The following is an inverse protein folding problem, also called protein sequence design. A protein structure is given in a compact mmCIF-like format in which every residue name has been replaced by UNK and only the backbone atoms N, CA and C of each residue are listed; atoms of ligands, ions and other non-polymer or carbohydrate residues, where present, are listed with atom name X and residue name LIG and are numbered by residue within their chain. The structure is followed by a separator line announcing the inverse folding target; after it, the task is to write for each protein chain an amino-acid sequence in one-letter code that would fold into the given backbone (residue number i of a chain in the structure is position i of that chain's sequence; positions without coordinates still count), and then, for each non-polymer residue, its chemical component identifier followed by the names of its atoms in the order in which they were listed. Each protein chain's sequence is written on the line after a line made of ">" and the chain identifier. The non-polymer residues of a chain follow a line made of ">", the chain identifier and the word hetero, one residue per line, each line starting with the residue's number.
data_IF_982537632052
#
_entry.id   IF_982537632052
#
_cell.length_a   1.000
_cell.length_b   1.000
_cell.length_c   1.000
_cell.angle_alpha   90.00
_cell.angle_beta   90.00
_cell.angle_gamma   90.00
#
_symmetry.space_group_name_H-M   'P 1'
#
loop_
_entity.id
_entity.type
_entity.pdbx_description
1 polymer ?
#
# COMPACT_ATOMS: atom_id res chain seq x y z
N UNK A 1 -22.68 18.74 44.65
CA UNK A 1 -23.19 18.17 43.37
C UNK A 1 -22.10 18.81 41.96
N UNK A 2 -22.06 19.94 41.62
CA UNK A 2 -21.25 20.04 40.59
C UNK A 2 -20.05 19.76 40.43
N UNK A 3 -19.03 19.86 41.89
CA UNK A 3 -18.01 19.41 41.87
C UNK A 3 -17.26 18.36 42.15
N UNK A 4 -17.97 17.14 42.31
CA UNK A 4 -18.28 15.87 42.05
C UNK A 4 -18.50 15.66 40.87
N UNK A 5 -19.47 16.14 39.94
CA UNK A 5 -20.04 15.77 38.57
C UNK A 5 -18.40 15.89 37.98
N UNK A 6 -17.95 16.74 38.09
CA UNK A 6 -16.56 17.82 36.92
C UNK A 6 -15.47 17.01 37.26
N UNK A 7 -15.19 16.06 38.84
CA UNK A 7 -14.40 15.50 39.13
C UNK A 7 -14.44 13.85 38.10
N UNK A 8 -15.76 13.29 38.42
CA UNK A 8 -15.80 12.06 37.76
C UNK A 8 -15.83 12.41 35.92
N UNK A 9 -16.03 13.57 34.99
CA UNK A 9 -15.65 13.77 34.11
C UNK A 9 -14.12 14.01 33.51
N UNK A 10 -13.59 14.35 34.68
CA UNK A 10 -12.17 14.03 34.29
C UNK A 10 -11.84 13.00 34.54
N UNK A 11 -12.17 12.45 35.33
CA UNK A 11 -11.63 10.82 35.55
C UNK A 11 -11.60 9.75 34.31
N UNK A 12 -13.26 10.46 34.22
CA UNK A 12 -13.74 9.35 32.73
C UNK A 12 -12.98 10.07 31.44
N UNK A 13 -12.48 11.21 31.37
CA UNK A 13 -11.44 11.61 30.30
C UNK A 13 -10.01 11.20 30.40
N UNK A 14 -9.67 10.83 31.96
CA UNK A 14 -8.61 10.42 31.90
C UNK A 14 -8.07 8.62 31.95
N UNK A 15 -9.32 8.15 31.72
CA UNK A 15 -9.18 7.24 31.13
C UNK A 15 -9.55 6.29 30.42
N UNK A 16 -10.39 7.18 29.16
CA UNK A 16 -10.88 7.21 27.58
C UNK A 16 -8.93 7.34 27.12
N UNK A 17 -8.29 8.34 27.55
CA UNK A 17 -6.78 8.78 26.92
C UNK A 17 -6.07 7.34 27.14
N UNK A 18 -6.10 6.41 28.29
CA UNK A 18 -5.03 5.31 28.28
C UNK A 18 -5.67 3.95 27.12
N UNK A 19 -6.90 4.03 26.83
CA UNK A 19 -6.58 2.81 25.76
C UNK A 19 -5.72 3.35 24.28
N UNK A 20 -4.81 2.33 24.39
CA UNK A 20 -4.01 2.13 23.36
C UNK A 20 -4.81 1.67 22.25
N UNK A 21 -4.82 2.68 21.47
CA UNK A 21 -4.84 2.34 19.97
C UNK A 21 -3.97 1.55 19.42
N UNK A 22 -4.74 0.35 19.33
CA UNK A 22 -4.03 -0.60 18.25
C UNK A 22 -4.20 -0.31 16.93
N UNK A 23 -2.86 -0.59 16.40
CA UNK A 23 -3.33 -0.30 14.98
C UNK A 23 -3.94 -1.36 14.46
N UNK A 24 -5.28 -0.73 13.54
CA UNK A 24 -6.29 -1.91 12.43
C UNK A 24 -5.60 -2.74 11.96
N UNK A 25 -5.40 -4.08 12.02
CA UNK A 25 -4.86 -4.92 11.22
C UNK A 25 -6.11 -5.54 10.79
N UNK A 26 -5.33 -5.70 9.29
CA UNK A 26 -6.86 -6.18 8.19
C UNK A 26 -7.30 -7.60 9.00
N UNK A 27 -8.52 -7.79 8.78
CA UNK A 27 -9.69 -8.57 9.62
C UNK A 27 -9.73 -9.36 8.66
N UNK A 28 -10.45 -9.36 7.50
CA UNK A 28 -11.29 -10.22 6.43
C UNK A 28 -11.49 -9.22 5.55
N UNK A 29 -11.41 -9.56 4.01
CA UNK A 29 -11.97 -9.27 3.27
C UNK A 29 -13.48 -9.14 3.14
N UNK A 30 -14.11 -8.53 2.48
CA UNK A 30 -15.59 -8.13 2.21
C UNK A 30 -15.49 -7.64 1.06
N UNK A 31 -14.88 -6.99 0.35
CA UNK A 31 -15.32 -5.58 -0.42
C UNK A 31 -14.43 -6.20 -1.69
N UNK A 32 -13.71 -6.57 -2.16
CA UNK A 32 -12.91 -6.97 -3.15
C UNK A 32 -12.72 -8.60 -3.42
N UNK A 33 -12.74 -8.99 -5.15
CA UNK A 33 -12.41 -10.57 -5.36
C UNK A 33 -11.45 -10.50 -6.70
N UNK A 34 -11.28 -12.08 -6.48
CA UNK A 34 -10.11 -12.19 -8.05
C UNK A 34 -11.21 -11.44 -9.03
N UNK A 35 -10.38 -11.32 -10.06
CA UNK A 35 -11.07 -10.74 -11.46
C UNK A 35 -11.22 -9.50 -11.07
N UNK A 36 -11.23 -8.73 -10.20
CA UNK A 36 -11.29 -7.37 -10.12
C UNK A 36 -10.58 -6.61 -11.27
N UNK A 37 -10.80 -5.52 -11.91
CA UNK A 37 -10.18 -4.56 -12.61
C UNK A 37 -10.08 -2.90 -11.75
N UNK A 38 -9.79 -1.99 -11.74
CA UNK A 38 -10.21 -0.54 -11.65
C UNK A 38 -9.49 0.08 -12.17
N UNK A 39 -9.78 1.19 -13.00
CA UNK A 39 -8.79 2.59 -13.75
C UNK A 39 -9.33 4.03 -13.04
N UNK A 40 -8.32 4.17 -13.13
CA UNK A 40 -8.89 5.66 -12.40
C UNK A 40 -7.78 6.86 -13.66
N UNK A 41 -8.63 7.53 -13.68
CA UNK A 41 -8.09 9.05 -14.68
C UNK A 41 -7.26 9.75 -13.93
N UNK A 42 -6.09 9.96 -13.99
CA UNK A 42 -5.55 11.50 -13.17
C UNK A 42 -5.46 12.67 -13.82
N UNK A 43 -6.28 13.29 -13.32
CA UNK A 43 -6.55 14.98 -14.07
C UNK A 43 -5.78 16.24 -12.94
N UNK A 44 -5.27 17.17 -13.22
CA UNK A 44 -5.21 18.83 -12.47
C UNK A 44 -6.24 19.18 -12.97
N UNK A 45 -6.47 19.82 -11.73
CA UNK A 45 -7.11 21.46 -11.56
C UNK A 45 -6.76 22.62 -11.75
N UNK A 46 -7.05 23.06 -12.93
CA UNK A 46 -6.26 24.61 -12.70
C UNK A 46 -7.40 25.64 -13.02
N UNK A 47 -8.50 24.98 -12.28
CA UNK A 47 -9.57 26.30 -11.42
C UNK A 47 -10.75 26.02 -12.31
N UNK A 48 -10.80 26.62 -13.41
CA UNK A 48 -11.29 26.43 -14.84
C UNK A 48 -11.66 25.41 -15.41
N UNK A 49 -10.26 24.63 -15.64
CA UNK A 49 -10.44 23.51 -16.67
C UNK A 49 -9.28 22.39 -15.92
N UNK A 50 -9.76 21.25 -16.06
CA UNK A 50 -9.80 20.09 -15.30
C UNK A 50 -8.38 19.69 -16.90
N UNK A 51 -7.26 19.18 -16.41
CA UNK A 51 -6.56 18.62 -17.47
C UNK A 51 -5.80 17.22 -16.99
N UNK A 52 -6.10 16.27 -18.04
CA UNK A 52 -5.92 14.99 -17.89
C UNK A 52 -4.96 14.59 -18.24
N UNK A 53 -4.01 14.11 -17.06
CA UNK A 53 -2.76 13.77 -17.03
C UNK A 53 -1.91 12.68 -17.21
N UNK A 54 -3.03 11.32 -16.72
CA UNK A 54 -2.59 10.38 -16.99
C UNK A 54 -3.49 9.41 -16.16
N UNK A 55 -2.80 7.77 -16.34
CA UNK A 55 -4.15 6.78 -15.64
C UNK A 55 -3.53 5.76 -14.60
N UNK A 56 -3.78 4.94 -13.66
CA UNK A 56 -3.64 3.90 -12.82
C UNK A 56 -4.46 3.00 -12.98
N UNK A 57 -4.22 2.02 -12.81
CA UNK A 57 -4.75 0.70 -13.06
C UNK A 57 -4.58 -0.16 -11.96
N UNK A 58 -5.60 -0.97 -11.65
CA UNK A 58 -5.05 -2.14 -10.43
C UNK A 58 -5.75 -3.41 -10.68
N UNK A 59 -5.20 -4.64 -10.21
CA UNK A 59 -5.77 -5.68 -11.07
C UNK A 59 -5.51 -6.72 -9.68
N UNK A 60 -6.73 -7.58 -9.23
CA UNK A 60 -6.41 -8.70 -8.25
C UNK A 60 -7.08 -10.23 -9.25
N UNK A 61 -5.69 -10.82 -8.51
CA UNK A 61 -5.43 -12.01 -9.50
C UNK A 61 -5.71 -13.16 -7.99
N UNK A 62 -6.03 -14.08 -8.28
CA UNK A 62 -5.71 -15.74 -7.29
C UNK A 62 -4.98 -16.82 -7.95
N UNK A 63 -4.30 -17.04 -7.09
CA UNK A 63 -3.17 -18.24 -7.38
C UNK A 63 -3.45 -18.86 -5.85
N UNK A 64 -4.03 -20.76 -6.33
CA UNK A 64 -3.26 -21.56 -5.43
C UNK A 64 -2.08 -22.12 -5.61
N UNK A 65 -1.55 -22.20 -4.55
CA UNK A 65 -0.08 -22.72 -4.84
C UNK A 65 0.07 -23.44 -3.05
N UNK A 66 0.58 -24.67 -2.86
CA UNK A 66 1.12 -25.43 -1.68
C UNK A 66 -0.07 -25.68 -0.63
N UNK A 67 -1.69 -24.98 -1.22
CA UNK A 67 -2.61 -25.52 -0.17
C UNK A 67 -3.24 -23.77 0.25
N UNK A 68 -2.25 -22.62 -0.44
CA UNK A 68 -2.31 -21.39 0.55
C UNK A 68 -3.33 -20.59 -0.59
N UNK A 69 -3.79 -19.75 -0.02
CA UNK A 69 -4.98 -19.17 -1.27
C UNK A 69 -4.11 -17.46 -1.41
N UNK A 70 -3.60 -16.52 -2.75
CA UNK A 70 -2.52 -15.65 -2.65
C UNK A 70 -3.71 -14.71 -3.65
N UNK A 71 -3.58 -13.75 -2.93
CA UNK A 71 -4.01 -12.65 -4.08
C UNK A 71 -2.53 -12.07 -4.60
N UNK A 72 -2.82 -12.50 -6.26
CA UNK A 72 -2.07 -11.65 -7.00
C UNK A 72 -2.07 -10.21 -6.77
N UNK A 73 -2.06 -9.01 -6.61
CA UNK A 73 -1.89 -7.54 -7.14
C UNK A 73 -1.10 -6.67 -7.25
N UNK A 74 -1.97 -6.06 -8.78
CA UNK A 74 -0.81 -5.44 -9.64
C UNK A 74 -1.27 -3.79 -9.38
N UNK A 75 -0.42 -3.30 -10.12
CA UNK A 75 -0.76 -1.68 -10.22
C UNK A 75 0.05 -1.45 -11.33
N UNK A 76 -0.20 -0.54 -12.49
CA UNK A 76 0.37 0.50 -13.43
C UNK A 76 -0.08 1.42 -13.57
N UNK A 77 0.74 2.77 -13.32
CA UNK A 77 0.80 3.83 -13.64
C UNK A 77 0.99 4.50 -14.81
N UNK A 78 0.66 5.30 -15.82
CA UNK A 78 1.50 6.32 -16.49
C UNK A 78 0.85 7.31 -16.67
N UNK A 79 1.71 8.18 -17.48
CA UNK A 79 1.18 9.62 -17.91
C UNK A 79 0.69 9.32 -18.87
N UNK A 80 -0.05 10.04 -20.12
CA UNK A 80 -0.36 10.46 -21.13
C UNK A 80 0.57 10.76 -22.06
N UNK A 81 0.71 9.72 -23.15
CA UNK A 81 1.98 10.34 -24.41
C UNK A 81 2.40 11.51 -24.61
N UNK A 82 0.95 12.34 -24.80
CA UNK A 82 0.75 14.16 -24.81
C UNK A 82 2.19 14.76 -24.11
N UNK A 83 2.33 14.06 -22.47
CA UNK A 83 3.34 14.60 -21.73
C UNK A 83 4.51 13.95 -21.37
N UNK A 84 4.87 13.27 -22.10
CA UNK A 84 6.36 12.39 -21.72
C UNK A 84 7.48 13.05 -22.82
N UNK A 85 7.06 14.51 -23.19
CA UNK A 85 8.43 15.12 -24.02
C UNK A 85 8.32 15.80 -22.48
N UNK A 86 8.03 16.03 -21.78
CA UNK A 86 8.34 17.23 -20.35
C UNK A 86 8.49 15.80 -18.91
N UNK A 87 7.80 15.23 -19.03
CA UNK A 87 7.85 14.33 -18.01
C UNK A 87 6.78 13.07 -17.76
N UNK A 88 7.71 12.10 -18.11
CA UNK A 88 7.36 10.68 -18.37
C UNK A 88 7.47 10.04 -17.06
N UNK A 89 6.33 9.36 -16.82
CA UNK A 89 6.07 7.94 -15.49
C UNK A 89 5.63 6.80 -16.22
N UNK A 90 6.19 5.60 -15.72
CA UNK A 90 5.58 4.37 -15.91
C UNK A 90 5.94 4.21 -14.69
N UNK A 91 5.44 3.65 -13.74
CA UNK A 91 4.83 2.74 -12.85
C UNK A 91 4.67 1.76 -12.82
N UNK A 92 5.33 0.39 -12.25
CA UNK A 92 4.63 -1.05 -11.60
C UNK A 92 4.87 -1.01 -10.72
N UNK A 93 3.78 -1.98 -9.87
CA UNK A 93 3.79 -2.52 -8.41
C UNK A 93 3.12 -3.70 -8.78
N UNK A 94 3.61 -4.42 -7.90
CA UNK A 94 2.92 -5.98 -8.07
C UNK A 94 3.50 -6.54 -6.32
N UNK A 95 2.36 -7.05 -6.10
CA UNK A 95 2.54 -7.61 -4.55
C UNK A 95 1.32 -9.23 -4.77
N UNK A 96 2.11 -10.02 -3.90
CA UNK A 96 1.92 -11.24 -3.49
C UNK A 96 1.28 -11.35 -2.24
N UNK A 97 -0.07 -11.63 -1.82
CA UNK A 97 -0.49 -11.45 -0.46
C UNK A 97 -1.74 -12.78 0.00
N UNK A 98 -1.21 -12.90 1.30
CA UNK A 98 -2.20 -13.92 2.34
C UNK A 98 -4.26 -13.36 1.53
N UNK A 99 -4.26 -14.54 1.04
CA UNK A 99 -5.72 -13.88 0.65
C UNK A 99 -6.77 -13.06 1.39
N UNK A 100 -6.72 -14.29 3.11
CA UNK A 100 -7.38 -13.55 4.07
C UNK A 100 -7.16 -12.98 4.75
N UNK A 101 -6.00 -12.48 5.29
CA UNK A 101 -5.28 -12.04 6.35
C UNK A 101 -4.08 -10.63 5.40
N UNK A 102 -4.63 -10.48 3.82
CA UNK A 102 -3.70 -9.27 3.25
C UNK A 102 -2.50 -9.25 3.61
N UNK A 103 -1.89 -9.82 4.29
CA UNK A 103 -0.28 -10.37 4.77
C UNK A 103 0.63 -10.14 4.01
N UNK A 104 1.43 -9.07 3.30
CA UNK A 104 2.34 -8.94 2.23
C UNK A 104 3.08 -10.12 2.28
N UNK A 105 3.54 -11.28 1.16
CA UNK A 105 4.25 -12.05 1.04
C UNK A 105 5.75 -11.76 0.51
N UNK A 106 5.21 -10.92 -0.70
CA UNK A 106 6.60 -10.02 -1.61
C UNK A 106 6.00 -8.80 -2.36
N UNK A 107 6.51 -8.12 -2.21
CA UNK A 107 6.09 -6.80 -2.71
C UNK A 107 7.44 -6.45 -3.52
N UNK A 108 6.74 -6.23 -5.00
CA UNK A 108 7.82 -5.00 -5.87
C UNK A 108 7.60 -4.34 -6.78
N UNK A 109 8.37 -3.38 -6.93
CA UNK A 109 8.34 -1.83 -7.44
C UNK A 109 9.33 -1.76 -8.27
N UNK A 110 8.76 -1.15 -9.52
CA UNK A 110 9.54 -0.94 -10.74
C UNK A 110 9.01 0.45 -11.16
N UNK A 111 9.56 1.90 -10.97
CA UNK A 111 9.17 2.95 -11.49
C UNK A 111 10.28 3.49 -12.02
N UNK A 112 9.69 4.19 -13.58
CA UNK A 112 10.37 5.21 -13.96
C UNK A 112 10.01 6.51 -13.92
N UNK A 113 10.49 7.40 -13.52
CA UNK A 113 9.64 9.00 -13.63
C UNK A 113 10.63 10.05 -13.93
N UNK A 114 10.49 10.41 -15.01
CA UNK A 114 11.21 11.62 -15.15
C UNK A 114 13.07 11.48 -16.33
N UNK A 115 13.21 10.09 -16.27
CA UNK A 115 14.70 9.84 -16.21
C UNK A 115 15.09 9.20 -14.89
N UNK A 116 14.47 8.93 -13.70
CA UNK A 116 14.82 8.20 -12.90
C UNK A 116 14.28 6.70 -12.63
N UNK A 117 14.91 6.08 -12.23
CA UNK A 117 14.65 4.83 -11.98
C UNK A 117 14.63 4.32 -10.73
N UNK A 118 13.57 3.81 -10.09
CA UNK A 118 13.40 2.94 -8.48
C UNK A 118 13.26 1.48 -8.87
N UNK A 119 13.69 0.78 -8.22
CA UNK A 119 13.51 -0.90 -8.27
C UNK A 119 13.89 -1.17 -6.39
N UNK A 120 12.63 -1.68 -6.29
CA UNK A 120 12.40 -2.28 -4.86
C UNK A 120 12.09 -3.77 -4.93
N UNK A 121 12.43 -4.90 -3.94
CA UNK A 121 11.66 -5.46 -3.86
C UNK A 121 12.02 -5.92 -2.35
N UNK A 122 11.00 -6.03 -1.30
CA UNK A 122 10.65 -6.51 -0.23
C UNK A 122 10.15 -8.08 -0.04
N UNK A 123 10.88 -8.73 0.67
CA UNK A 123 10.04 -10.38 1.04
C UNK A 123 10.01 -10.41 2.65
N UNK A 124 8.59 -10.77 2.77
CA UNK A 124 8.40 -10.91 4.40
C UNK A 124 8.23 -12.21 5.67
N UNK A 125 9.19 -11.73 5.89
CA UNK A 125 9.36 -13.22 6.34
C UNK A 125 8.70 -13.01 7.94
N UNK A 126 7.64 -13.86 8.28
CA UNK A 126 6.95 -14.01 9.52
C UNK A 126 7.33 -14.76 10.42
N UNK A 127 7.97 -15.74 10.23
CA UNK A 127 8.77 -16.52 11.13
C UNK A 127 10.08 -16.06 11.57
N UNK A 128 10.84 -15.38 11.49
CA UNK A 128 11.72 -14.50 11.81
C UNK A 128 11.27 -13.00 12.03
N UNK A 129 10.21 -12.46 11.83
CA UNK A 129 9.88 -11.00 12.22
C UNK A 129 10.64 -10.03 11.91
N UNK A 130 10.97 -10.47 10.05
CA UNK A 130 12.03 -9.86 9.25
C UNK A 130 11.29 -9.05 7.65
N UNK A 131 11.44 -8.54 6.98
CA UNK A 131 11.86 -7.63 6.03
C UNK A 131 12.80 -7.89 4.98
N UNK A 132 13.14 -9.04 3.88
CA UNK A 132 14.43 -8.51 3.44
C UNK A 132 14.31 -7.57 2.37
N UNK A 133 14.88 -6.52 2.24
CA UNK A 133 14.68 -5.55 1.36
C UNK A 133 15.85 -5.40 0.10
N UNK A 134 15.31 -5.62 -0.94
CA UNK A 134 16.48 -5.43 -2.18
C UNK A 134 16.43 -3.90 -3.00
N UNK A 135 17.44 -2.99 -3.02
CA UNK A 135 16.76 -1.52 -3.50
C UNK A 135 17.79 -1.21 -4.58
N UNK A 136 17.31 -0.69 -5.54
CA UNK A 136 17.99 0.09 -6.20
C UNK A 136 17.41 1.29 -6.96
N UNK A 137 18.23 2.55 -7.44
CA UNK A 137 17.85 3.59 -8.08
C UNK A 137 18.86 3.90 -8.59
N UNK A 138 18.61 4.88 -9.92
CA UNK A 138 19.49 6.12 -10.53
C UNK A 138 21.17 6.63 -9.64
N UNK A 139 20.31 6.94 -8.65
CA UNK A 139 21.78 7.35 -7.83
C UNK A 139 22.37 6.30 -6.96
N UNK A 140 21.71 5.43 -6.45
CA UNK A 140 22.18 4.15 -5.70
C UNK A 140 22.36 2.83 -5.92
N UNK A 141 23.41 2.22 -6.57
CA UNK A 141 23.45 1.06 -6.52
C UNK A 141 22.99 -0.36 -5.60
N UNK A 142 22.31 -1.14 -6.16
CA UNK A 142 22.00 -2.18 -5.33
C UNK A 142 22.08 -2.52 -4.17
N UNK A 143 21.24 -2.60 -2.98
CA UNK A 143 21.45 -2.52 -1.75
C UNK A 143 20.89 -3.42 -1.33
N UNK A 144 21.10 -4.88 0.01
CA UNK A 144 20.76 -5.07 0.56
C UNK A 144 20.65 -5.06 2.18
N UNK A 145 19.28 -5.29 2.60
CA UNK A 145 18.72 -4.40 3.85
C UNK A 145 17.76 -5.51 4.46
N UNK A 146 18.32 -5.63 6.20
CA UNK A 146 16.93 -6.33 6.97
C UNK A 146 16.63 -5.06 7.87
N UNK A 147 15.12 -5.26 7.61
CA UNK A 147 14.20 -4.62 8.15
C UNK A 147 13.45 -5.24 9.07
N UNK A 148 13.00 -4.62 10.33
CA UNK A 148 11.98 -5.35 11.49
C UNK A 148 10.91 -5.42 10.28
N UNK A 149 9.65 -6.58 10.94
CA UNK A 149 8.30 -6.14 10.63
C UNK A 149 7.41 -6.85 11.57
N UNK A 150 6.91 -5.22 12.10
CA UNK A 150 6.25 -5.04 12.75
C UNK A 150 4.82 -5.71 12.65
N UNK A 151 3.84 -6.00 13.40
CA UNK A 151 2.45 -6.34 13.16
C UNK A 151 1.76 -5.71 12.52
N UNK A 152 0.84 -5.94 11.38
CA UNK A 152 0.21 -4.88 10.25
C UNK A 152 0.82 -4.06 9.67
N UNK A 153 1.94 -4.54 9.30
CA UNK A 153 2.79 -4.09 7.98
C UNK A 153 2.05 -4.36 6.72
N UNK A 154 1.48 -3.20 5.80
CA UNK A 154 1.51 -3.31 4.64
C UNK A 154 2.27 -3.18 3.59
N UNK A 155 2.23 -3.22 2.15
CA UNK A 155 3.26 -2.60 1.34
C UNK A 155 1.86 -2.08 0.69
N UNK A 156 2.51 -1.19 -0.42
CA UNK A 156 1.94 0.06 -1.39
C UNK A 156 0.34 -0.56 -1.28
N UNK A 157 0.66 -1.92 -2.44
CA UNK A 157 -1.66 -2.34 -3.14
C UNK A 157 -1.63 -3.00 -1.53
N UNK A 158 -1.29 -3.60 -0.56
CA UNK A 158 -2.01 -4.32 0.73
C UNK A 158 -2.63 -3.28 1.46
N UNK A 159 -2.08 -1.66 1.18
CA UNK A 159 -2.53 -0.85 1.96
C UNK A 159 -3.75 -0.28 1.35
N UNK A 160 -3.57 0.19 0.01
CA UNK A 160 -5.21 0.44 -0.75
C UNK A 160 -5.79 -0.91 -0.69
N UNK A 161 -5.82 -1.68 -0.99
CA UNK A 161 -6.48 -2.53 -0.76
C UNK A 161 -7.32 -2.50 0.36
N UNK A 162 -6.58 -2.46 1.47
CA UNK A 162 -7.12 -2.62 2.85
C UNK A 162 -8.03 -1.08 3.50
N UNK A 163 -7.72 -0.36 2.72
CA UNK A 163 -8.18 0.80 2.83
C UNK A 163 -9.94 0.89 1.68
N UNK A 164 -9.82 0.24 1.08
CA UNK A 164 -10.96 -0.09 0.61
C UNK A 164 -12.04 -1.20 1.04
N UNK A 165 -11.86 -1.46 2.17
CA UNK A 165 -12.38 -2.72 2.85
C UNK A 165 -12.60 -2.07 4.14
#
# INVERSE_FOLDING_TARGET
>A
MKKSLFQILLIILFTTAYLQIKAQCFEKNVTFKSGEKISFNIAYNWGLIWVDAGSVNFTIDSIFKNGQHIYHLKSWGKTYKTYDWFFKVRDYFDSYVDANTLKPIEFKRDNYEGGFIIKNEYKFDYDSNKIFSFTENTKQAFKKDTLNLPDCTYDILTAIYAARN
#
